data_IF_119110627548
#
_entry.id   IF_119110627548
#
_cell.length_a   1.000
_cell.length_b   1.000
_cell.length_c   1.000
_cell.angle_alpha   90.00
_cell.angle_beta   90.00
_cell.angle_gamma   90.00
#
_symmetry.space_group_name_H-M   'P 1'
#
loop_
_entity.id
_entity.type
_entity.pdbx_description
1 polymer ?
#
# COMPACT_ATOMS: atom_id res chain seq x y z
N UNK A 1 -64.58 29.21 -14.73
CA UNK A 1 -63.60 28.75 -14.25
C UNK A 1 -62.57 28.10 -15.49
N UNK A 2 -61.49 28.39 -16.17
CA UNK A 2 -61.72 28.08 -17.25
C UNK A 2 -60.35 26.87 -16.97
N UNK A 3 -60.61 25.60 -17.82
CA UNK A 3 -59.86 24.32 -17.59
C UNK A 3 -58.02 24.96 -17.65
N UNK A 4 -57.94 25.86 -18.23
CA UNK A 4 -56.34 26.24 -19.12
C UNK A 4 -55.45 26.53 -17.53
N UNK A 5 -55.98 27.21 -16.71
CA UNK A 5 -55.41 27.77 -15.65
C UNK A 5 -55.14 26.41 -14.59
N UNK A 6 -56.05 25.27 -14.50
CA UNK A 6 -55.82 24.29 -13.60
C UNK A 6 -54.21 23.57 -14.24
N UNK A 7 -54.40 23.31 -15.57
CA UNK A 7 -53.23 22.67 -16.27
C UNK A 7 -51.51 23.32 -16.00
N UNK A 8 -51.76 24.91 -16.06
CA UNK A 8 -50.06 25.77 -16.09
C UNK A 8 -50.41 25.70 -13.96
N UNK A 9 -50.98 25.43 -13.15
CA UNK A 9 -50.92 25.47 -11.64
C UNK A 9 -50.31 24.22 -11.23
N UNK A 10 -51.03 22.51 -12.00
CA UNK A 10 -50.24 21.41 -11.93
C UNK A 10 -48.44 21.30 -12.56
N UNK A 11 -48.62 21.49 -13.77
CA UNK A 11 -47.34 21.38 -14.90
C UNK A 11 -46.45 22.67 -13.54
N UNK A 12 -46.50 23.48 -13.65
CA UNK A 12 -45.99 24.08 -12.49
C UNK A 12 -45.03 23.37 -10.92
N UNK A 13 -46.33 22.52 -10.12
CA UNK A 13 -45.91 21.69 -9.17
C UNK A 13 -45.56 20.68 -9.73
N UNK A 14 -45.25 19.97 -10.99
CA UNK A 14 -44.44 18.45 -10.72
C UNK A 14 -43.06 19.14 -11.43
N UNK A 15 -43.02 20.07 -11.83
CA UNK A 15 -41.72 21.27 -12.26
C UNK A 15 -40.31 20.99 -11.12
N UNK A 16 -41.64 22.02 -10.21
CA UNK A 16 -41.12 21.95 -8.36
C UNK A 16 -40.67 21.40 -7.80
N UNK A 17 -41.23 20.18 -8.00
CA UNK A 17 -41.03 18.61 -7.25
C UNK A 17 -39.67 18.05 -8.16
N UNK A 18 -39.80 17.88 -9.32
CA UNK A 18 -38.76 17.75 -10.17
C UNK A 18 -37.33 18.29 -9.63
N UNK A 19 -37.19 19.47 -9.57
CA UNK A 19 -36.12 20.42 -9.46
C UNK A 19 -35.91 20.35 -8.15
N UNK A 20 -36.44 20.04 -6.62
CA UNK A 20 -36.43 19.69 -5.68
C UNK A 20 -35.97 18.67 -5.23
N UNK A 21 -36.53 17.78 -6.15
CA UNK A 21 -35.46 15.90 -5.93
C UNK A 21 -34.41 16.03 -6.54
N UNK A 22 -34.15 16.86 -8.02
CA UNK A 22 -32.68 16.66 -8.39
C UNK A 22 -31.83 17.62 -7.30
N UNK A 23 -32.42 18.48 -6.70
CA UNK A 23 -31.46 19.78 -5.88
C UNK A 23 -31.11 18.40 -4.64
N UNK A 24 -32.04 18.05 -4.28
CA UNK A 24 -31.73 16.92 -3.02
C UNK A 24 -30.59 15.76 -3.06
N UNK A 25 -30.93 15.33 -4.69
CA UNK A 25 -30.17 14.20 -5.07
C UNK A 25 -28.46 15.02 -5.33
N UNK A 26 -28.27 16.04 -5.74
CA UNK A 26 -27.25 16.96 -5.74
C UNK A 26 -26.82 17.29 -4.68
N UNK A 27 -27.18 18.47 -3.95
CA UNK A 27 -26.78 18.78 -2.09
C UNK A 27 -26.84 17.86 -1.32
N UNK A 28 -27.59 16.56 -0.82
CA UNK A 28 -27.89 15.95 0.11
C UNK A 28 -26.24 15.22 0.19
N UNK A 29 -25.74 14.74 -1.30
CA UNK A 29 -24.48 14.28 -0.51
C UNK A 29 -23.16 15.17 0.03
N UNK A 30 -23.18 16.49 -0.19
CA UNK A 30 -22.87 17.59 0.40
C UNK A 30 -22.56 18.00 1.72
N UNK A 31 -24.44 17.96 2.15
CA UNK A 31 -24.98 18.17 3.50
C UNK A 31 -24.28 17.08 4.41
N UNK A 32 -24.69 15.95 4.11
CA UNK A 32 -24.06 14.73 5.20
C UNK A 32 -22.31 15.08 5.44
N UNK A 33 -22.00 15.13 4.85
CA UNK A 33 -20.59 15.90 5.22
C UNK A 33 -20.41 16.89 5.83
N UNK A 34 -21.21 17.73 6.51
CA UNK A 34 -21.22 18.35 7.56
C UNK A 34 -21.62 18.40 8.92
N UNK A 35 -22.38 17.00 8.65
CA UNK A 35 -23.31 16.61 9.96
C UNK A 35 -22.44 15.38 10.46
N UNK A 36 -21.08 15.12 10.07
CA UNK A 36 -20.43 13.33 9.98
C UNK A 36 -19.03 13.76 10.91
N UNK A 37 -19.06 13.93 11.70
CA UNK A 37 -17.56 14.08 12.24
C UNK A 37 -16.21 13.58 11.05
N UNK A 38 -14.46 14.00 11.74
CA UNK A 38 -13.58 13.53 11.02
C UNK A 38 -13.22 12.13 10.62
N UNK A 39 -13.97 11.17 11.92
CA UNK A 39 -13.98 10.11 11.61
C UNK A 39 -14.83 9.22 10.49
N UNK A 40 -16.04 9.96 10.43
CA UNK A 40 -16.92 9.71 9.30
C UNK A 40 -16.87 9.65 7.80
N UNK A 41 -15.86 10.96 7.73
CA UNK A 41 -15.10 11.25 6.67
C UNK A 41 -14.23 10.30 6.32
N UNK A 42 -12.83 10.31 6.97
CA UNK A 42 -12.32 8.88 6.47
C UNK A 42 -12.07 8.15 6.33
N UNK A 43 -13.30 7.10 7.42
CA UNK A 43 -13.54 5.90 6.79
C UNK A 43 -14.01 5.96 5.56
N UNK A 44 -15.32 6.72 5.55
CA UNK A 44 -15.69 7.15 3.82
C UNK A 44 -14.64 7.06 2.81
N UNK A 45 -13.54 8.05 2.74
CA UNK A 45 -12.49 7.85 2.05
C UNK A 45 -11.89 6.85 1.64
N UNK A 46 -11.20 5.82 3.19
CA UNK A 46 -10.83 4.50 2.73
C UNK A 46 -11.52 3.85 2.25
N UNK A 47 -12.97 3.49 2.71
CA UNK A 47 -13.99 2.77 1.97
C UNK A 47 -14.46 2.93 0.29
N UNK A 48 -14.21 4.27 -0.08
CA UNK A 48 -14.42 4.13 -1.32
C UNK A 48 -13.68 4.08 -1.99
N UNK A 49 -12.17 3.87 -1.65
CA UNK A 49 -11.12 3.56 -2.31
C UNK A 49 -11.55 1.41 -2.21
N UNK A 50 -12.07 1.21 -1.67
CA UNK A 50 -12.24 -0.27 -1.35
C UNK A 50 -13.00 -0.96 -2.91
N UNK A 51 -14.08 0.20 -3.17
CA UNK A 51 -14.98 0.21 -4.36
C UNK A 51 -14.49 0.46 -5.40
N UNK A 52 -13.72 2.23 -5.89
CA UNK A 52 -13.22 2.55 -6.98
C UNK A 52 -11.76 2.07 -7.19
N UNK A 53 -11.19 1.24 -6.51
CA UNK A 53 -10.35 0.49 -6.51
C UNK A 53 -8.81 1.04 -6.14
N UNK A 54 -7.69 1.06 -5.64
CA UNK A 54 -6.83 1.53 -5.64
C UNK A 54 -5.36 1.30 -6.47
N UNK A 55 -4.58 2.66 -6.94
CA UNK A 55 -3.14 2.13 -7.29
C UNK A 55 -2.19 3.24 -7.15
N UNK A 56 -1.42 2.08 -6.54
CA UNK A 56 -0.05 2.78 -6.44
C UNK A 56 1.04 3.59 -6.81
N UNK A 57 2.09 4.00 -6.60
CA UNK A 57 3.46 4.87 -7.89
C UNK A 57 3.68 4.75 -6.32
N UNK A 58 4.76 3.64 -6.04
CA UNK A 58 6.13 3.94 -5.54
C UNK A 58 7.29 4.47 -6.12
N UNK A 59 7.87 5.56 -5.18
CA UNK A 59 8.83 5.96 -5.14
C UNK A 59 9.82 5.06 -5.68
N UNK A 60 10.38 5.69 -6.83
CA UNK A 60 11.75 4.99 -7.85
C UNK A 60 11.35 3.45 -8.40
N UNK A 61 9.89 3.17 -8.01
CA UNK A 61 8.99 2.03 -8.63
C UNK A 61 8.64 2.32 -10.56
N UNK A 62 9.19 1.79 -11.25
CA UNK A 62 8.88 1.96 -12.86
C UNK A 62 7.10 1.75 -12.65
N UNK A 63 7.05 0.23 -12.22
CA UNK A 63 5.57 -0.30 -12.52
C UNK A 63 4.59 0.16 -11.52
N UNK A 64 3.58 0.89 -11.17
CA UNK A 64 2.55 1.31 -10.14
C UNK A 64 2.13 -0.66 -9.85
N UNK A 65 1.76 -0.28 -8.01
CA UNK A 65 1.29 -1.62 -7.35
C UNK A 65 -0.27 -1.37 -7.98
N UNK A 66 -0.71 -2.26 -9.01
CA UNK A 66 -1.98 -2.45 -9.09
C UNK A 66 -2.50 -3.65 -8.39
N UNK A 67 -3.03 -2.79 -7.65
CA UNK A 67 -4.77 -3.34 -7.07
C UNK A 67 -5.28 -4.29 -7.25
N UNK A 68 -5.76 -5.39 -7.14
CA UNK A 68 -6.78 -6.06 -7.62
C UNK A 68 -8.08 -6.18 -6.41
N UNK A 69 -7.59 -6.19 -5.06
CA UNK A 69 -8.38 -6.62 -3.69
C UNK A 69 -7.69 -5.49 -2.97
N UNK A 70 -8.81 -5.06 -2.52
CA UNK A 70 -8.60 -4.47 -0.68
C UNK A 70 -9.21 -3.97 -0.02
N UNK A 71 -8.95 -4.21 1.56
CA UNK A 71 -10.05 -4.04 2.59
C UNK A 71 -9.84 -3.27 3.91
N UNK A 72 -9.87 -2.44 4.16
CA UNK A 72 -9.73 -1.82 5.40
C UNK A 72 -10.91 -2.13 6.76
N UNK A 73 -9.88 -3.45 7.66
CA UNK A 73 -10.84 -3.63 8.70
C UNK A 73 -10.28 -2.78 10.10
N UNK A 74 -10.94 -2.84 11.31
CA UNK A 74 -10.69 -2.46 12.93
C UNK A 74 -9.99 -1.35 12.56
N UNK A 75 -10.87 0.01 11.90
CA UNK A 75 -10.42 1.60 11.64
C UNK A 75 -10.28 2.26 13.12
N UNK A 76 -9.99 2.66 13.66
CA UNK A 76 -9.63 3.21 14.66
C UNK A 76 -9.15 5.03 14.58
N UNK A 77 -9.28 6.23 14.74
CA UNK A 77 -9.35 7.20 14.16
C UNK A 77 -8.97 8.19 15.12
N UNK A 78 -7.52 8.69 15.33
CA UNK A 78 -7.49 9.46 16.14
C UNK A 78 -7.03 11.24 15.68
N UNK A 79 -7.90 11.82 16.32
CA UNK A 79 -8.06 13.54 15.72
C UNK A 79 -6.83 14.27 16.40
N UNK A 80 -5.82 15.01 15.76
CA UNK A 80 -5.30 16.07 16.43
C UNK A 80 -6.14 16.75 17.17
N UNK A 81 -5.29 17.65 18.57
CA UNK A 81 -5.74 18.89 19.01
C UNK A 81 -6.26 19.97 18.02
N UNK A 82 -6.98 20.66 17.60
CA UNK A 82 -7.08 21.91 17.08
C UNK A 82 -7.80 21.47 15.09
N UNK A 83 -8.16 19.74 15.11
CA UNK A 83 -8.75 18.62 14.06
C UNK A 83 -8.44 19.16 12.68
N UNK A 84 -7.46 19.02 12.48
CA UNK A 84 -6.48 20.09 11.41
C UNK A 84 -5.51 18.59 10.68
N UNK A 85 -5.82 17.49 11.64
CA UNK A 85 -4.92 16.41 11.25
C UNK A 85 -5.67 15.26 12.26
N UNK A 86 -5.39 13.86 11.07
CA UNK A 86 -5.63 12.64 11.95
C UNK A 86 -4.85 11.55 11.65
N UNK A 87 -5.06 10.78 11.79
CA UNK A 87 -4.72 9.57 12.13
C UNK A 87 -4.98 8.35 11.92
N UNK A 88 -4.89 7.51 10.95
CA UNK A 88 -5.92 6.19 10.73
C UNK A 88 -5.17 5.15 10.93
N UNK A 89 -5.66 4.28 12.40
CA UNK A 89 -5.53 2.69 12.30
C UNK A 89 -6.12 1.79 11.38
N UNK A 90 -5.57 0.79 11.42
CA UNK A 90 -6.57 -0.11 10.35
C UNK A 90 -5.62 -1.46 9.98
N UNK A 91 -6.51 -2.32 9.95
CA UNK A 91 -5.89 -3.50 9.35
C UNK A 91 -6.33 -3.38 7.96
N UNK A 92 -5.41 -3.61 6.83
CA UNK A 92 -5.21 -4.05 5.54
C UNK A 92 -5.08 -5.41 4.82
N UNK A 93 -5.88 -5.69 4.41
CA UNK A 93 -5.86 -6.89 3.68
C UNK A 93 -5.75 -6.24 2.07
N UNK A 94 -4.51 -6.92 1.65
CA UNK A 94 -4.35 -6.33 -0.43
C UNK A 94 -4.19 -7.50 -0.83
N UNK A 95 -4.43 -7.52 -1.87
CA UNK A 95 -3.78 -8.32 -2.84
C UNK A 95 -3.61 -7.41 -4.46
N UNK A 96 -2.46 -7.47 -5.21
CA UNK A 96 -2.61 -6.62 -6.49
C UNK A 96 -1.35 -7.83 -6.99
N UNK A 97 -0.20 -6.99 -7.99
CA UNK A 97 0.84 -7.00 -8.40
C UNK A 97 2.13 -6.18 -8.57
N UNK A 98 3.13 -6.22 -8.04
CA UNK A 98 4.18 -5.06 -8.85
C UNK A 98 4.73 -5.33 -10.16
N UNK A 99 4.60 -5.37 -11.42
CA UNK A 99 4.67 -5.89 -12.37
C UNK A 99 4.47 -7.07 -12.72
N UNK A 100 5.24 -8.14 -12.53
CA UNK A 100 5.36 -9.49 -12.68
C UNK A 100 5.16 -10.21 -11.44
N UNK A 101 5.55 -9.53 -10.45
CA UNK A 101 5.54 -10.39 -9.03
C UNK A 101 4.06 -10.13 -8.66
N UNK A 102 3.49 -11.01 -8.07
CA UNK A 102 2.60 -11.19 -7.45
C UNK A 102 2.24 -10.70 -5.88
N UNK A 103 1.90 -9.63 -5.45
CA UNK A 103 1.79 -9.15 -4.08
C UNK A 103 0.65 -9.62 -3.61
N UNK A 104 0.63 -9.90 -2.37
CA UNK A 104 -0.76 -10.45 -1.14
C UNK A 104 0.07 -9.48 0.09
N UNK A 105 -0.52 -8.82 1.05
CA UNK A 105 -0.07 -8.19 2.09
C UNK A 105 -1.46 -8.38 3.36
N UNK A 106 -1.06 -8.50 4.20
CA UNK A 106 -2.28 -8.48 5.51
C UNK A 106 -1.39 -7.74 6.87
N UNK A 107 -2.13 -6.95 7.13
CA UNK A 107 -1.31 -5.98 8.53
C UNK A 107 -2.26 -4.91 8.75
N UNK A 108 -1.17 -4.47 9.95
CA UNK A 108 -1.22 -3.13 10.45
C UNK A 108 -0.96 -2.06 9.13
N UNK A 109 -1.76 -0.74 9.02
CA UNK A 109 -1.39 0.21 8.67
C UNK A 109 -1.50 1.52 9.45
N UNK A 110 -0.64 2.78 9.23
CA UNK A 110 -1.26 4.14 10.28
C UNK A 110 -1.24 4.98 8.78
N UNK A 111 -2.26 5.88 8.15
CA UNK A 111 -2.54 6.46 7.37
C UNK A 111 -2.72 7.93 8.38
N UNK A 112 -1.86 8.50 7.91
CA UNK A 112 -1.95 10.02 8.35
C UNK A 112 -2.89 10.97 7.68
N UNK A 113 -3.64 11.67 7.79
CA UNK A 113 -4.10 12.37 6.91
C UNK A 113 -4.62 13.94 7.60
N UNK A 114 -4.44 15.06 6.56
CA UNK A 114 -4.74 16.06 6.64
C UNK A 114 -5.98 16.84 6.24
N UNK A 115 -6.57 17.99 7.06
CA UNK A 115 -7.58 18.92 6.27
C UNK A 115 -7.25 19.46 5.01
N UNK A 116 -7.63 19.48 4.12
CA UNK A 116 -7.81 20.58 3.23
C UNK A 116 -8.66 20.98 2.48
N UNK A 117 -8.94 22.02 2.66
CA UNK A 117 -10.36 22.64 2.96
C UNK A 117 -11.21 22.14 3.80
N UNK A 118 -12.08 21.57 3.07
CA UNK A 118 -13.17 20.72 3.24
C UNK A 118 -13.28 19.62 3.44
N UNK A 119 -12.24 18.69 3.21
CA UNK A 119 -11.87 17.52 3.08
C UNK A 119 -10.88 16.81 3.68
N UNK A 120 -11.35 15.52 4.13
CA UNK A 120 -9.76 14.67 4.72
C UNK A 120 -8.85 14.21 3.42
N UNK A 121 -7.35 14.18 3.15
CA UNK A 121 -6.78 13.71 2.42
C UNK A 121 -5.54 13.46 2.90
N UNK A 122 -5.21 11.85 2.63
CA UNK A 122 -3.67 11.22 2.97
C UNK A 122 -2.54 12.79 3.08
N UNK A 123 -1.68 12.47 3.55
CA UNK A 123 -0.64 13.49 3.50
C UNK A 123 0.28 12.58 2.46
N UNK A 124 0.15 11.31 2.52
CA UNK A 124 1.11 10.70 1.62
C UNK A 124 0.32 9.37 0.78
N UNK A 125 0.82 8.22 0.92
CA UNK A 125 0.20 6.75 0.09
C UNK A 125 -0.80 6.53 1.02
N UNK A 126 -1.88 6.42 1.04
CA UNK A 126 -2.51 5.06 2.04
C UNK A 126 -2.52 4.05 2.49
N UNK A 127 -1.26 3.63 2.04
CA UNK A 127 -1.28 2.28 2.84
C UNK A 127 0.70 2.22 2.85
N UNK A 128 0.45 3.36 3.59
CA UNK A 128 2.40 3.78 3.72
C UNK A 128 3.41 2.86 3.90
N UNK A 129 3.01 2.03 4.70
CA UNK A 129 4.01 0.96 5.73
C UNK A 129 4.44 -0.29 4.65
N UNK A 130 3.09 -0.44 3.69
CA UNK A 130 2.89 -1.54 2.67
C UNK A 130 3.97 -1.21 1.73
N UNK A 131 3.71 0.20 1.36
CA UNK A 131 5.07 0.65 0.45
C UNK A 131 6.08 0.88 0.59
N UNK A 132 6.25 1.12 1.88
CA UNK A 132 7.69 1.11 3.11
C UNK A 132 8.01 -0.31 2.55
N UNK A 133 7.33 -1.78 3.08
CA UNK A 133 7.79 -2.45 3.04
C UNK A 133 8.21 -3.19 1.45
N UNK A 134 7.10 -2.93 0.23
CA UNK A 134 7.36 -3.34 -0.86
C UNK A 134 9.05 -2.16 -1.35
N UNK A 135 8.84 -1.12 -0.99
CA UNK A 135 10.25 -0.42 -1.52
C UNK A 135 11.44 -1.33 -1.51
N UNK A 136 11.60 -1.61 0.24
CA UNK A 136 12.91 -2.88 0.67
C UNK A 136 12.86 -3.37 -0.13
N UNK A 137 11.54 -4.53 -0.23
CA UNK A 137 12.20 -5.53 -1.22
C UNK A 137 12.27 -5.10 -2.06
N UNK A 138 11.91 -4.34 -2.96
CA UNK A 138 11.96 -3.77 -4.33
C UNK A 138 13.28 -3.25 -4.78
N UNK A 139 13.62 -2.72 -3.77
CA UNK A 139 15.50 -2.14 -3.40
C UNK A 139 16.17 -3.43 -3.55
N UNK A 140 15.92 -4.41 -2.54
CA UNK A 140 16.90 -5.60 -2.56
C UNK A 140 16.92 -6.17 -3.70
N UNK A 141 15.51 -6.27 -4.58
CA UNK A 141 15.47 -7.44 -5.57
C UNK A 141 16.19 -6.67 -6.81
N UNK A 142 16.25 -5.32 -7.40
CA UNK A 142 17.32 -4.57 -8.01
C UNK A 142 18.49 -4.79 -7.77
N UNK A 143 19.31 -4.87 -6.20
CA UNK A 143 20.46 -4.77 -6.02
C UNK A 143 20.92 -6.35 -6.15
N UNK A 144 20.01 -7.32 -6.08
CA UNK A 144 20.33 -8.81 -6.19
C UNK A 144 20.76 -8.94 -8.11
N UNK A 145 19.84 -8.27 -8.65
CA UNK A 145 20.05 -7.95 -10.29
C UNK A 145 20.73 -7.61 -10.79
N UNK A 146 21.32 -6.60 -10.13
CA UNK A 146 22.73 -5.37 -10.53
C UNK A 146 23.76 -5.70 -9.78
N UNK A 147 24.19 -6.93 -8.42
CA UNK A 147 25.03 -6.55 -7.35
C UNK A 147 25.63 -5.85 -7.61
N UNK A 148 24.57 -4.93 -6.82
CA UNK A 148 25.21 -3.80 -6.33
C UNK A 148 25.43 -3.96 -5.08
N UNK A 149 26.31 -4.07 -4.30
CA UNK A 149 27.43 -4.38 -3.24
C UNK A 149 26.93 -3.40 -2.30
N UNK A 150 26.86 -2.13 -2.88
CA UNK A 150 27.16 -1.21 -1.69
C UNK A 150 25.34 -0.91 -0.80
N UNK A 151 24.15 -1.16 -2.58
CA UNK A 151 22.87 -1.28 -2.26
C UNK A 151 22.58 -1.73 -1.41
N UNK A 152 22.68 -3.47 -1.22
CA UNK A 152 22.76 -4.68 -0.50
C UNK A 152 23.21 -4.22 1.17
N UNK A 153 24.11 -3.86 1.28
CA UNK A 153 24.82 -3.53 2.22
C UNK A 153 24.03 -2.25 3.15
N UNK A 154 23.24 -0.91 2.33
CA UNK A 154 22.56 -0.31 3.36
C UNK A 154 21.32 -0.52 3.73
N UNK A 155 20.67 -1.62 3.03
CA UNK A 155 19.20 -1.97 3.02
C UNK A 155 19.43 -3.49 4.14
N UNK A 156 20.32 -3.61 5.15
CA UNK A 156 20.77 -4.32 6.14
C UNK A 156 20.48 -3.99 7.44
N UNK A 157 19.85 -3.64 8.15
CA UNK A 157 19.71 -3.19 9.43
C UNK A 157 20.63 -2.70 10.09
N UNK A 158 22.02 -3.38 10.16
CA UNK A 158 23.26 -3.75 10.72
C UNK A 158 23.83 -2.51 10.79
N UNK A 159 23.51 -1.54 11.73
CA UNK A 159 24.53 -0.59 12.28
C UNK A 159 25.18 -0.95 13.54
N UNK A 160 24.65 -1.90 14.02
CA UNK A 160 25.03 -2.39 15.31
C UNK A 160 26.44 -2.90 15.38
N UNK A 161 27.57 -1.96 15.67
CA UNK A 161 28.92 -2.41 15.60
C UNK A 161 29.43 -3.72 16.50
N UNK A 162 28.29 -4.18 17.60
CA UNK A 162 28.55 -5.61 17.90
C UNK A 162 27.93 -6.73 17.53
N UNK A 163 27.49 -6.91 16.08
CA UNK A 163 26.92 -7.57 15.64
C UNK A 163 27.85 -8.13 14.15
N UNK A 164 29.10 -9.10 15.04
CA UNK A 164 29.97 -9.40 14.07
C UNK A 164 30.18 -9.48 12.65
N UNK A 165 31.09 -9.05 11.83
CA UNK A 165 31.05 -8.33 11.07
C UNK A 165 31.44 -9.31 9.25
N UNK A 166 30.95 -10.44 10.52
CA UNK A 166 31.82 -12.02 9.22
C UNK A 166 30.32 -12.48 8.91
N UNK A 167 29.59 -12.17 9.06
CA UNK A 167 28.27 -13.51 9.35
C UNK A 167 27.50 -12.70 7.78
N UNK A 168 27.40 -11.36 7.83
CA UNK A 168 26.83 -10.56 6.63
C UNK A 168 27.53 -10.34 5.37
N UNK A 169 28.81 -10.44 5.34
CA UNK A 169 29.40 -9.71 4.45
C UNK A 169 29.76 -11.69 3.71
N UNK A 170 29.85 -13.04 4.54
CA UNK A 170 29.83 -14.07 3.95
C UNK A 170 28.35 -14.19 3.19
N UNK A 171 27.12 -13.92 3.56
CA UNK A 171 26.08 -13.94 3.33
C UNK A 171 26.27 -12.94 2.06
N UNK A 172 26.64 -11.68 1.43
CA UNK A 172 26.68 -11.09 0.63
C UNK A 172 27.54 -11.74 -0.47
N UNK A 173 28.82 -12.59 -0.29
CA UNK A 173 29.48 -12.84 -1.41
C UNK A 173 28.83 -14.30 -1.71
N UNK A 174 27.90 -14.85 -1.06
CA UNK A 174 27.30 -16.14 -1.30
C UNK A 174 25.74 -15.54 -2.33
N UNK A 175 25.39 -14.41 -2.04
CA UNK A 175 24.85 -13.77 -2.91
C UNK A 175 25.26 -12.85 -3.83
N UNK A 176 26.10 -11.89 -3.99
CA UNK A 176 26.56 -12.15 -5.29
C UNK A 176 27.41 -12.87 -6.05
N UNK A 177 27.82 -14.42 -5.67
CA UNK A 177 28.22 -15.04 -6.43
C UNK A 177 27.10 -16.38 -7.08
N UNK A 178 25.60 -15.64 -6.76
CA UNK A 178 24.55 -16.60 -7.43
C UNK A 178 24.27 -15.14 -8.92
N UNK A 179 24.97 -14.43 -9.42
CA UNK A 179 25.16 -12.97 -10.28
C UNK A 179 24.88 -13.99 -11.63
N UNK A 180 25.89 -15.04 -11.50
CA UNK A 180 25.51 -16.01 -12.98
C UNK A 180 24.62 -16.87 -13.20
N UNK A 181 23.11 -16.60 -12.02
CA UNK A 181 21.91 -17.23 -12.13
C UNK A 181 20.80 -16.03 -12.18
N UNK A 182 19.98 -16.69 -13.20
CA UNK A 182 18.52 -15.42 -12.71
C UNK A 182 17.56 -15.83 -11.72
N UNK A 183 17.63 -15.10 -10.58
CA UNK A 183 17.20 -15.27 -9.66
C UNK A 183 15.55 -14.31 -10.09
N UNK A 184 14.36 -14.74 -10.08
CA UNK A 184 13.41 -14.68 -10.76
C UNK A 184 12.70 -14.10 -8.89
N UNK A 185 11.91 -13.00 -8.85
CA UNK A 185 10.93 -13.32 -7.62
C UNK A 185 9.39 -13.40 -8.67
N UNK A 186 8.71 -14.47 -8.17
CA UNK A 186 7.63 -14.79 -8.71
C UNK A 186 6.18 -14.01 -7.59
N UNK A 187 6.15 -13.95 -6.03
CA UNK A 187 5.31 -13.43 -5.40
C UNK A 187 5.68 -13.33 -3.84
N UNK A 188 5.33 -12.06 -3.59
CA UNK A 188 5.40 -11.92 -1.97
C UNK A 188 4.06 -11.74 -0.91
N UNK A 189 3.96 -12.74 0.22
CA UNK A 189 3.13 -12.44 0.57
C UNK A 189 3.67 -11.99 2.14
N UNK A 190 3.02 -11.12 2.26
CA UNK A 190 3.84 -10.21 3.48
C UNK A 190 2.26 -10.21 4.46
N UNK A 191 2.94 -10.51 5.92
CA UNK A 191 2.40 -10.19 7.16
C UNK A 191 3.30 -8.65 8.07
N UNK A 192 2.22 -7.55 8.09
CA UNK A 192 2.78 -6.40 8.31
C UNK A 192 2.12 -6.14 9.79
N UNK A 193 2.80 -6.00 10.73
CA UNK A 193 3.21 -6.41 12.50
C UNK A 193 3.37 -5.06 12.60
N UNK A 194 3.71 -4.95 14.25
CA UNK A 194 3.49 -3.01 14.61
C UNK A 194 5.01 -2.83 14.25
N UNK A 195 6.19 -3.56 14.44
CA UNK A 195 6.93 -2.82 14.17
C UNK A 195 7.74 -4.01 13.59
N UNK A 196 7.66 -4.94 12.96
CA UNK A 196 7.93 -5.36 11.70
C UNK A 196 7.06 -5.70 10.63
N UNK A 197 8.00 -6.70 9.49
CA UNK A 197 7.53 -7.46 8.51
C UNK A 197 7.94 -8.39 8.00
N UNK A 198 6.84 -9.66 8.40
CA UNK A 198 7.35 -11.17 7.93
C UNK A 198 6.73 -11.29 6.37
N UNK A 199 7.89 -11.90 5.68
CA UNK A 199 7.62 -11.99 4.08
C UNK A 199 7.94 -13.53 3.23
N UNK A 200 6.71 -14.30 3.10
CA UNK A 200 7.60 -15.13 2.32
C UNK A 200 7.56 -15.04 0.74
N UNK A 201 8.87 -15.03 0.35
CA UNK A 201 8.96 -14.87 -0.87
C UNK A 201 9.19 -15.99 -1.64
N UNK A 202 8.31 -16.28 -2.90
CA UNK A 202 8.40 -17.13 -3.88
C UNK A 202 9.19 -16.99 -5.16
N UNK A 203 10.56 -17.80 -5.23
CA UNK A 203 11.67 -17.46 -6.04
C UNK A 203 11.29 -18.63 -7.34
N UNK A 204 12.06 -18.12 -8.59
CA UNK A 204 12.23 -19.29 -9.40
C UNK A 204 13.87 -19.01 -9.97
N UNK A 205 14.76 -19.61 -9.76
CA UNK A 205 16.18 -19.57 -10.56
C UNK A 205 16.44 -20.12 -11.52
N UNK A 206 16.67 -19.78 -12.79
CA UNK A 206 16.80 -19.84 -14.21
C UNK A 206 18.39 -19.65 -14.41
N UNK A 207 19.12 -20.77 -15.24
CA UNK A 207 20.42 -20.32 -15.59
C UNK A 207 20.92 -21.36 -16.27
N UNK A 208 21.97 -21.67 -16.97
CA UNK A 208 22.87 -23.12 -17.73
C UNK A 208 23.85 -22.98 -16.57
N UNK A 209 23.98 -24.12 -16.02
CA UNK A 209 25.49 -24.56 -15.48
C UNK A 209 25.91 -25.31 -16.67
N UNK A 210 27.39 -25.57 -16.71
CA UNK A 210 27.96 -26.28 -17.74
C UNK A 210 27.67 -27.76 -17.66
N UNK A 211 27.27 -28.66 -17.00
CA UNK A 211 26.90 -29.51 -16.78
C UNK A 211 25.16 -29.83 -16.82
N UNK A 212 23.91 -28.87 -16.72
CA UNK A 212 22.75 -28.99 -17.24
C UNK A 212 21.93 -27.28 -17.20
N UNK A 213 21.04 -27.33 -17.66
CA UNK A 213 20.04 -26.01 -17.13
C UNK A 213 19.54 -26.23 -15.77
N UNK A 214 19.48 -24.83 -15.59
CA UNK A 214 18.92 -25.17 -13.82
C UNK A 214 17.45 -23.65 -13.64
N UNK A 215 16.46 -24.44 -13.62
CA UNK A 215 15.12 -24.80 -13.64
C UNK A 215 14.39 -24.85 -11.88
N UNK A 216 14.68 -23.94 -10.57
CA UNK A 216 14.80 -24.29 -9.67
C UNK A 216 13.35 -23.50 -9.16
N UNK A 217 12.40 -23.84 -8.09
CA UNK A 217 12.04 -23.24 -7.69
C UNK A 217 11.39 -23.16 -6.06
N UNK A 218 11.44 -22.39 -5.31
CA UNK A 218 11.16 -22.06 -3.50
C UNK A 218 10.43 -21.05 -2.89
N UNK A 219 10.29 -21.35 -1.71
CA UNK A 219 9.98 -20.24 -1.31
C UNK A 219 10.85 -19.94 0.33
N UNK A 220 11.08 -18.79 0.86
CA UNK A 220 11.79 -18.18 1.75
C UNK A 220 11.21 -17.14 2.61
N UNK A 221 11.45 -17.15 3.50
CA UNK A 221 11.05 -15.79 4.94
C UNK A 221 12.05 -15.18 4.86
N UNK A 222 11.56 -13.77 4.82
CA UNK A 222 12.42 -13.09 4.88
C UNK A 222 12.07 -12.42 5.81
N UNK A 223 12.60 -11.25 7.15
CA UNK A 223 12.36 -10.76 8.21
C UNK A 223 12.94 -9.24 7.79
N UNK A 224 11.64 -8.33 8.12
CA UNK A 224 12.28 -6.70 7.45
C UNK A 224 11.51 -6.11 9.47
N UNK A 225 12.49 -5.32 9.35
CA UNK A 225 12.77 -4.84 11.33
C UNK A 225 12.03 -2.91 10.72
N UNK A 226 10.88 -2.43 10.80
CA UNK A 226 10.83 -1.21 10.84
C UNK A 226 11.84 -0.09 11.63
N UNK A 227 12.05 1.02 11.06
CA UNK A 227 12.60 1.80 11.68
C UNK A 227 11.76 3.17 10.96
N UNK A 228 11.49 3.94 12.02
CA UNK A 228 10.93 4.86 11.77
C UNK A 228 10.27 4.69 10.28
N UNK A 229 10.19 5.23 9.46
CA UNK A 229 8.92 5.24 7.97
C UNK A 229 9.70 4.27 7.26
N UNK A 230 10.73 3.74 7.17
CA UNK A 230 11.89 2.47 6.53
C UNK A 230 11.45 1.28 7.44
N UNK A 231 12.19 0.11 6.22
CA UNK A 231 12.09 -1.29 6.65
C UNK A 231 13.39 -1.85 6.15
N UNK A 232 13.82 -2.62 7.12
CA UNK A 232 15.16 -2.71 6.57
C UNK A 232 15.44 -4.63 6.75
N UNK A 233 16.55 -5.29 6.04
CA UNK A 233 16.67 -6.45 6.32
C UNK A 233 17.29 -6.74 7.62
N UNK A 234 16.24 -7.94 8.15
CA UNK A 234 17.19 -8.61 9.39
C UNK A 234 16.81 -9.89 9.77
N UNK A 235 17.98 -10.79 10.07
CA UNK A 235 19.41 -10.60 10.44
C UNK A 235 19.99 -10.31 8.94
N UNK A 236 18.97 -11.04 7.85
CA UNK A 236 19.98 -11.52 6.63
C UNK A 236 18.97 -10.74 5.33
N UNK A 237 19.55 -10.81 4.28
CA UNK A 237 18.88 -10.82 2.65
C UNK A 237 18.45 -12.08 2.31
N UNK A 238 18.41 -13.00 2.40
CA UNK A 238 18.08 -14.43 2.17
C UNK A 238 16.72 -15.09 2.55
#
# INVERSE_FOLDING_TARGET
MSPSEDWSRKGGVLIAVLAAGVAVLVLAPRMLGLATGPEVEIITWLKTTERDGLSLRLPGVAEPLKVQTHHFARITIDVAPGGERAVAWTTLDLQGSLGRTRVSSLGVERVPFVRRGREWVPEGLPTPRLAAALLALESRRRALEAGDRERLTSLLGVKDPDAGSGAGQEELERVLALQKRRLRVEAWYLRLERDDAMVTEAWRLEGELPSRPVDDRGERALSLIRREEEFFFSPGLM
#
